data_IF_912061314139
#
_entry.id   IF_912061314139
#
_cell.length_a   1.000
_cell.length_b   1.000
_cell.length_c   1.000
_cell.angle_alpha   90.00
_cell.angle_beta   90.00
_cell.angle_gamma   90.00
#
_symmetry.space_group_name_H-M   'P 1'
#
loop_
_entity.id
_entity.type
_entity.pdbx_description
1 polymer ?
#
# COMPACT_ATOMS: atom_id res chain seq x y z
N UNK A 1 5.78 -22.73 -15.56
CA UNK A 1 5.88 -21.83 -14.87
C UNK A 1 6.58 -20.52 -15.85
N UNK A 2 7.37 -20.62 -16.55
CA UNK A 2 7.57 -20.13 -17.78
C UNK A 2 6.23 -18.87 -17.96
N UNK A 3 4.89 -19.50 -18.74
CA UNK A 3 3.88 -19.32 -19.28
C UNK A 3 2.76 -18.31 -18.35
N UNK A 4 3.28 -18.86 -16.95
CA UNK A 4 2.45 -18.32 -16.09
C UNK A 4 3.00 -16.72 -15.80
N UNK A 5 4.34 -16.66 -15.62
CA UNK A 5 4.96 -16.19 -15.55
C UNK A 5 5.20 -14.53 -16.80
N UNK A 6 4.89 -14.94 -17.93
CA UNK A 6 4.33 -14.24 -18.52
C UNK A 6 3.33 -13.49 -19.14
N UNK A 7 2.28 -14.30 -18.67
CA UNK A 7 1.01 -13.54 -18.46
C UNK A 7 1.04 -12.96 -17.23
N UNK A 8 1.43 -13.58 -16.13
CA UNK A 8 1.18 -12.16 -14.95
C UNK A 8 2.22 -11.01 -15.54
N UNK A 9 3.04 -11.40 -15.99
CA UNK A 9 4.30 -9.83 -16.81
C UNK A 9 3.46 -8.89 -17.69
N UNK A 10 2.29 -9.54 -18.65
CA UNK A 10 2.22 -8.92 -19.31
C UNK A 10 0.30 -8.31 -18.80
N UNK A 11 -0.14 -8.86 -17.97
CA UNK A 11 -1.22 -7.79 -16.60
C UNK A 11 -0.67 -6.61 -16.22
N UNK A 12 0.36 -7.15 -15.65
CA UNK A 12 1.55 -6.19 -15.28
C UNK A 12 1.73 -4.68 -15.51
N UNK A 13 2.08 -5.06 -16.86
CA UNK A 13 2.32 -4.15 -18.03
C UNK A 13 1.11 -3.13 -18.14
N UNK A 14 -0.32 -3.91 -18.55
CA UNK A 14 -0.96 -3.12 -18.68
C UNK A 14 -1.51 -2.24 -17.45
N UNK A 15 -1.42 -2.29 -16.10
CA UNK A 15 -1.59 -1.32 -15.18
C UNK A 15 -1.11 -0.56 -15.10
N UNK A 16 -1.27 0.68 -14.51
CA UNK A 16 -1.16 2.06 -14.14
C UNK A 16 -0.26 1.74 -13.21
N UNK A 17 1.13 3.21 -13.23
CA UNK A 17 1.45 3.11 -12.35
C UNK A 17 1.12 3.11 -10.95
N UNK A 18 -0.15 3.77 -11.12
CA UNK A 18 -0.88 3.65 -9.33
C UNK A 18 -0.82 2.06 -9.10
N UNK A 19 -1.59 1.36 -9.59
CA UNK A 19 -1.72 0.09 -9.92
C UNK A 19 -0.46 -0.51 -9.41
N UNK A 20 0.45 -0.43 -10.34
CA UNK A 20 1.81 -1.15 -9.71
C UNK A 20 2.36 -0.84 -8.11
N UNK A 21 2.64 0.64 -7.86
CA UNK A 21 2.89 0.47 -6.61
C UNK A 21 1.81 -0.19 -5.73
N UNK A 22 0.69 0.24 -5.86
CA UNK A 22 -0.23 -0.47 -4.85
C UNK A 22 0.32 -1.78 -4.48
N UNK A 23 0.64 -2.73 -5.99
CA UNK A 23 0.56 -3.81 -5.99
C UNK A 23 1.92 -4.58 -5.12
N UNK A 24 2.91 -3.66 -5.31
CA UNK A 24 4.38 -3.79 -4.70
C UNK A 24 3.85 -3.45 -3.08
N UNK A 25 3.19 -2.38 -2.42
CA UNK A 25 2.88 -1.91 -1.27
C UNK A 25 1.96 -3.26 -0.89
N UNK A 26 0.75 -3.94 -1.18
CA UNK A 26 0.54 -5.16 -0.70
C UNK A 26 0.87 -6.32 -0.64
N UNK A 27 1.99 -6.70 -1.46
CA UNK A 27 2.62 -7.34 -1.53
C UNK A 27 3.88 -7.68 0.12
N UNK A 28 4.31 -6.10 0.05
CA UNK A 28 5.02 -5.85 0.97
C UNK A 28 4.30 -6.28 2.54
N UNK A 29 3.08 -5.66 2.48
CA UNK A 29 2.10 -5.77 4.11
C UNK A 29 1.33 -7.17 3.89
N UNK A 30 1.25 -8.02 3.08
CA UNK A 30 1.43 -9.61 3.39
C UNK A 30 2.93 -10.14 3.79
N UNK A 31 3.86 -9.93 3.37
CA UNK A 31 4.76 -10.37 3.36
C UNK A 31 5.09 -10.13 5.32
N UNK A 32 4.81 -9.14 5.14
CA UNK A 32 4.52 -8.63 7.06
C UNK A 32 4.31 -9.19 7.64
N UNK A 33 2.96 -9.18 7.37
CA UNK A 33 1.53 -10.44 8.14
C UNK A 33 1.95 -11.60 8.06
N UNK A 34 2.64 -12.34 7.21
CA UNK A 34 2.93 -13.09 7.48
C UNK A 34 4.31 -14.03 7.83
N UNK A 35 5.28 -12.78 8.31
CA UNK A 35 6.19 -12.92 8.95
C UNK A 35 5.76 -12.34 10.31
N UNK A 36 4.82 -11.60 10.94
CA UNK A 36 4.55 -11.30 12.34
C UNK A 36 3.67 -12.67 12.69
N UNK A 37 3.01 -13.35 11.85
CA UNK A 37 2.36 -14.66 12.31
C UNK A 37 3.63 -15.81 12.84
N UNK A 38 4.54 -15.95 11.93
CA UNK A 38 5.34 -17.06 11.80
C UNK A 38 6.65 -16.74 12.70
N UNK A 39 6.46 -15.60 13.28
CA UNK A 39 7.18 -15.21 14.59
C UNK A 39 6.21 -15.13 16.06
N UNK A 40 5.24 -15.44 15.73
CA UNK A 40 4.16 -15.34 16.79
C UNK A 40 4.23 -14.28 17.71
N UNK A 41 4.39 -12.67 16.76
CA UNK A 41 4.40 -12.21 17.35
C UNK A 41 2.89 -11.52 18.04
N UNK A 42 2.63 -10.79 18.95
CA UNK A 42 1.30 -9.81 19.53
C UNK A 42 1.14 -8.92 17.95
N UNK A 43 0.03 -9.71 17.33
CA UNK A 43 -0.36 -9.23 16.28
C UNK A 43 -1.52 -7.94 16.57
N UNK A 44 -1.14 -7.21 17.58
CA UNK A 44 -2.34 -6.51 18.51
C UNK A 44 -1.40 -4.99 18.01
N UNK A 45 0.01 -4.96 17.96
CA UNK A 45 0.62 -3.67 18.10
C UNK A 45 -0.28 -2.22 17.20
N UNK A 46 -0.57 -0.79 17.38
CA UNK A 46 -0.75 -0.03 16.64
C UNK A 46 -0.39 -0.53 15.38
N UNK A 47 0.86 -0.29 15.14
CA UNK A 47 1.10 -0.28 13.47
C UNK A 47 1.31 -1.46 12.68
N UNK A 48 0.99 -2.99 13.53
CA UNK A 48 0.44 -4.18 12.79
C UNK A 48 -0.87 -4.10 12.09
N UNK A 49 -1.82 -3.36 13.39
CA UNK A 49 -3.31 -2.88 12.73
C UNK A 49 -3.10 -1.64 11.48
N UNK A 50 -2.65 -0.87 11.63
CA UNK A 50 -2.25 0.04 10.22
C UNK A 50 -2.02 -1.03 9.06
N UNK A 51 -1.07 -2.09 8.96
CA UNK A 51 -0.29 -2.64 8.01
C UNK A 51 -1.60 -3.70 7.19
N UNK A 52 -1.91 -4.34 8.12
CA UNK A 52 -3.35 -4.93 7.65
C UNK A 52 -4.24 -4.34 7.65
N UNK A 53 -4.90 -3.42 7.82
CA UNK A 53 -5.85 -2.18 6.96
C UNK A 53 -5.53 -1.56 6.11
N UNK A 54 -3.97 -1.15 5.77
CA UNK A 54 -3.40 -1.20 4.28
C UNK A 54 -3.70 -2.08 3.44
N UNK A 55 -3.33 -3.74 4.09
CA UNK A 55 -3.37 -4.18 3.09
C UNK A 55 -4.74 -4.47 2.64
N UNK A 56 -5.67 -4.43 3.65
CA UNK A 56 -7.49 -4.75 3.08
C UNK A 56 -7.61 -4.16 2.47
N UNK A 57 -7.28 -2.41 2.34
CA UNK A 57 -7.86 -1.52 1.62
C UNK A 57 -7.13 -1.80 -0.01
N UNK A 58 -6.11 -2.08 -0.17
CA UNK A 58 -5.65 -2.04 -1.31
C UNK A 58 -6.38 -3.66 -1.75
N UNK A 59 -5.99 -4.65 -1.03
CA UNK A 59 -6.93 -5.81 -1.74
C UNK A 59 -7.93 -5.78 -1.91
N UNK A 60 -9.14 -4.85 -1.45
CA UNK A 60 -10.64 -4.52 -1.23
C UNK A 60 -10.66 -3.54 -2.71
N UNK A 61 -9.86 -3.07 -2.71
CA UNK A 61 -9.75 -2.12 -3.60
C UNK A 61 -9.89 -2.96 -5.37
N UNK A 62 -8.58 -3.86 -5.41
CA UNK A 62 -8.53 -4.79 -6.38
C UNK A 62 -9.79 -5.67 -6.77
N UNK A 63 -10.75 -6.48 -5.24
CA UNK A 63 -11.55 -7.40 -5.41
C UNK A 63 -12.90 -6.72 -5.73
N UNK A 64 -12.88 -5.66 -5.42
CA UNK A 64 -14.51 -5.05 -4.73
C UNK A 64 -14.31 -4.17 -6.65
N UNK A 65 -16.03 -4.10 -6.69
CA UNK A 65 -16.70 -3.09 -7.79
C UNK A 65 -16.54 -1.87 -7.36
N UNK A 66 -15.69 -1.14 -7.72
CA UNK A 66 -15.02 0.37 -7.43
C UNK A 66 -15.30 1.55 -8.28
N UNK A 67 -15.91 2.59 -7.47
CA UNK A 67 -16.43 3.61 -8.19
C UNK A 67 -15.52 4.57 -9.14
N UNK A 68 -15.90 5.03 -10.40
CA UNK A 68 -14.98 5.81 -11.23
C UNK A 68 -15.03 7.10 -10.63
N UNK A 69 -14.05 7.72 -10.15
CA UNK A 69 -13.67 8.78 -10.03
C UNK A 69 -12.97 9.64 -10.96
N UNK A 70 -13.83 10.56 -11.46
CA UNK A 70 -13.00 11.87 -12.46
C UNK A 70 -12.16 12.92 -11.75
N UNK A 71 -10.45 13.25 -11.74
CA UNK A 71 -10.49 14.74 -10.92
C UNK A 71 -9.64 15.26 -12.14
N UNK A 72 -9.53 16.30 -11.97
CA UNK A 72 -9.05 17.31 -12.74
C UNK A 72 -7.74 17.34 -12.54
N UNK A 73 -6.73 16.74 -12.45
CA UNK A 73 -4.84 16.80 -11.87
C UNK A 73 -4.02 17.62 -12.36
N UNK A 74 -3.42 18.33 -12.72
CA UNK A 74 -2.56 18.75 -13.32
C UNK A 74 -0.85 17.98 -12.63
N UNK A 75 -0.31 17.29 -13.55
CA UNK A 75 0.97 16.55 -13.18
C UNK A 75 0.60 15.22 -12.54
N UNK A 76 -0.49 14.34 -13.09
CA UNK A 76 -0.75 13.52 -12.61
C UNK A 76 0.04 12.24 -11.66
N UNK A 77 1.26 11.65 -12.69
CA UNK A 77 2.43 10.89 -12.87
C UNK A 77 3.73 11.08 -11.88
N UNK A 78 3.75 12.45 -11.57
CA UNK A 78 4.67 13.18 -10.51
C UNK A 78 3.79 13.00 -9.37
N UNK A 79 2.72 13.21 -9.03
CA UNK A 79 2.14 12.76 -7.81
C UNK A 79 1.99 11.42 -7.38
N UNK A 80 1.79 10.44 -8.27
CA UNK A 80 1.51 9.35 -7.67
C UNK A 80 3.05 8.76 -7.49
N UNK A 81 3.92 9.14 -8.68
CA UNK A 81 5.49 8.87 -8.06
C UNK A 81 6.09 9.15 -6.13
N UNK A 82 5.57 10.73 -6.11
CA UNK A 82 5.46 11.38 -4.71
C UNK A 82 4.78 10.39 -3.81
N UNK A 83 3.62 10.29 -3.34
CA UNK A 83 2.82 9.23 -2.98
C UNK A 83 3.48 8.27 -2.71
N UNK A 84 3.67 7.46 -4.05
CA UNK A 84 4.39 6.27 -3.88
C UNK A 84 5.45 5.99 -2.95
N UNK A 85 6.43 6.76 -3.12
CA UNK A 85 7.82 7.35 -2.13
C UNK A 85 7.57 7.63 -0.71
N UNK A 86 6.40 8.46 -0.43
CA UNK A 86 5.75 8.31 1.05
C UNK A 86 5.37 7.31 1.42
N UNK A 87 4.68 6.60 0.64
CA UNK A 87 3.72 5.34 1.27
C UNK A 87 5.05 4.70 2.01
N UNK A 88 5.85 3.85 0.40
CA UNK A 88 6.82 3.60 1.09
C UNK A 88 8.12 3.49 2.12
N UNK A 89 8.29 5.21 2.36
CA UNK A 89 8.69 5.31 3.63
C UNK A 89 8.26 5.03 4.55
N UNK A 90 6.88 5.30 4.64
CA UNK A 90 6.09 5.51 5.74
C UNK A 90 5.70 3.89 6.34
N UNK A 91 5.72 3.28 5.16
CA UNK A 91 5.42 1.91 5.58
C UNK A 91 6.86 0.86 6.23
N UNK A 92 7.84 1.58 5.83
CA UNK A 92 9.22 0.69 6.42
C UNK A 92 9.39 1.60 7.81
N UNK A 93 9.03 2.77 8.19
CA UNK A 93 8.65 2.43 9.04
C UNK A 93 8.22 2.30 10.00
N UNK A 94 6.80 1.68 9.91
CA UNK A 94 5.92 0.79 10.11
C UNK A 94 6.06 -0.74 10.21
N UNK A 95 6.90 -1.09 9.72
CA UNK A 95 7.53 -2.25 9.98
C UNK A 95 8.43 -2.25 11.17
N UNK A 96 9.04 -0.92 10.90
CA UNK A 96 10.60 -1.17 11.51
C UNK A 96 10.10 -0.80 12.96
N UNK A 97 8.98 0.04 13.59
CA UNK A 97 8.14 -0.16 14.57
C UNK A 97 7.64 -1.24 15.18
N UNK A 98 7.47 -1.94 13.93
CA UNK A 98 6.78 -3.38 14.65
C UNK A 98 7.91 -4.72 14.86
N UNK A 99 9.25 -4.48 15.02
CA UNK A 99 10.58 -5.21 15.23
C UNK A 99 11.22 -4.44 16.00
N UNK A 100 11.49 -3.10 16.03
CA UNK A 100 11.95 -2.47 17.81
C UNK A 100 11.01 -1.76 18.38
N UNK A 101 11.52 -1.95 19.33
CA UNK A 101 10.91 -1.81 21.06
C UNK A 101 10.79 0.62 20.52
N UNK A 102 9.91 0.49 19.76
CA UNK A 102 9.32 2.08 19.48
C UNK A 102 8.01 2.19 20.16
N UNK A 103 8.37 3.34 20.90
CA UNK A 103 7.03 3.81 21.34
C UNK A 103 5.69 3.97 20.69
N UNK A 104 4.70 3.15 20.54
CA UNK A 104 3.78 3.19 19.33
C UNK A 104 2.63 4.14 19.33
N UNK A 105 2.88 4.80 20.59
CA UNK A 105 1.66 5.97 21.42
C UNK A 105 1.92 7.18 21.28
N UNK A 106 3.07 7.29 20.57
CA UNK A 106 3.45 8.50 20.66
C UNK A 106 2.77 9.32 19.01
N UNK A 107 2.16 11.02 19.24
CA UNK A 107 1.89 11.48 17.90
C UNK A 107 2.90 11.26 16.69
N UNK A 108 4.07 11.63 17.00
CA UNK A 108 4.71 11.27 15.82
C UNK A 108 4.74 9.81 15.26
N UNK A 109 4.44 8.94 15.81
CA UNK A 109 4.04 7.30 15.20
C UNK A 109 2.76 7.28 14.99
N UNK A 110 2.19 7.98 15.07
CA UNK A 110 0.61 8.14 15.11
C UNK A 110 0.24 8.87 13.69
N UNK A 111 0.84 10.18 13.04
CA UNK A 111 1.32 10.73 12.02
C UNK A 111 1.81 9.78 10.96
N UNK A 112 2.96 9.13 11.00
CA UNK A 112 3.56 8.35 10.35
C UNK A 112 2.43 7.15 9.69
N UNK A 113 1.67 6.37 10.84
CA UNK A 113 0.49 5.85 10.44
C UNK A 113 -0.80 6.39 9.17
N UNK A 114 -0.75 7.31 9.77
CA UNK A 114 -1.89 8.18 9.01
C UNK A 114 -1.68 8.96 7.38
N UNK A 115 -0.06 9.04 7.18
CA UNK A 115 0.51 9.37 6.49
C UNK A 115 0.23 7.80 5.50
N UNK A 116 0.64 6.91 5.88
CA UNK A 116 0.77 5.82 5.08
C UNK A 116 -1.00 5.55 4.49
N UNK A 117 -2.21 6.03 5.73
CA UNK A 117 -3.42 5.57 4.97
C UNK A 117 -3.66 6.55 3.63
N UNK A 118 -3.38 7.76 4.34
CA UNK A 118 -3.73 8.66 3.01
C UNK A 118 -2.88 8.28 1.76
N UNK A 119 -1.81 8.49 1.87
CA UNK A 119 -0.95 8.25 0.88
C UNK A 119 -1.51 6.96 -0.18
N UNK A 120 -1.67 5.73 0.40
CA UNK A 120 -2.21 4.36 -0.09
C UNK A 120 -3.82 4.82 -0.64
N UNK A 121 -4.54 5.57 0.64
CA UNK A 121 -5.79 6.14 -0.20
C UNK A 121 -5.99 6.85 -1.60
N UNK A 122 -4.96 7.89 -1.81
CA UNK A 122 -4.75 8.92 -2.85
C UNK A 122 -3.94 8.12 -3.85
N UNK A 123 -3.35 7.29 -3.68
CA UNK A 123 -2.99 5.93 -4.86
C UNK A 123 -4.32 5.01 -5.54
N UNK A 124 -5.05 4.62 -3.99
CA UNK A 124 -6.53 3.59 -4.99
C UNK A 124 -7.06 4.86 -5.31
N UNK A 125 -7.50 6.25 -5.30
CA UNK A 125 -8.29 7.05 -6.10
C UNK A 125 -7.35 7.30 -7.28
N UNK A 126 -6.56 7.41 -7.67
CA UNK A 126 -5.68 7.25 -9.06
C UNK A 126 -5.70 6.43 -10.19
N UNK A 127 -6.13 5.36 -9.21
CA UNK A 127 -6.21 4.07 -10.18
C UNK A 127 -7.24 4.05 -11.47
N UNK A 128 -7.71 4.53 -11.39
CA UNK A 128 -9.07 4.80 -12.45
C UNK A 128 -9.15 6.05 -13.62
N UNK A 129 -8.22 6.71 -13.60
CA UNK A 129 -7.72 8.18 -14.36
C UNK A 129 -7.19 7.43 -15.44
N UNK A 130 -6.99 6.48 -16.16
CA UNK A 130 -6.21 5.92 -17.02
C UNK A 130 -6.89 5.77 -18.03
N UNK A 131 -8.34 5.23 -17.63
CA UNK A 131 -9.46 4.34 -18.76
C UNK A 131 -10.17 5.49 -20.01
N UNK A 132 -9.20 6.46 -19.82
CA UNK A 132 -9.49 7.82 -20.68
C UNK A 132 -8.36 7.67 -22.13
#
# INVERSE_FOLDING_TARGET
MKKFTIKVLVTLSKLNNASKILLILATVCLIQTICVMLFNLEGSSPSEVTIRSTMSSIFGYFFGQQCKNHFNIVNYNSQIYFAGFISFITLGAAILMTWLPINQNTPATADIRNLLLTTVGFLICMVKQVDE
#
